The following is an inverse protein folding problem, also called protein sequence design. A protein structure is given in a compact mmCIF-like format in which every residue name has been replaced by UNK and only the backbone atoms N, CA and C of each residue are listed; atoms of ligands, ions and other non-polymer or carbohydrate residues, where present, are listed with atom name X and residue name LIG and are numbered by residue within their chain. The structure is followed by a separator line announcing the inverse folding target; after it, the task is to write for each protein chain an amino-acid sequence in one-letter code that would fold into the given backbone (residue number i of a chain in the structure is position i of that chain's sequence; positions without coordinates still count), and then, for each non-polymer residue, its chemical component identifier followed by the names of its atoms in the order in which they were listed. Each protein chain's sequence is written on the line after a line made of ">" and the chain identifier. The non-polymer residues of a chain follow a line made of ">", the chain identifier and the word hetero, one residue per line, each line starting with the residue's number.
data_IF_266603364702
#
_entry.id   IF_266603364702
#
_cell.length_a   1.000
_cell.length_b   1.000
_cell.length_c   1.000
_cell.angle_alpha   90.00
_cell.angle_beta   90.00
_cell.angle_gamma   90.00
#
_symmetry.space_group_name_H-M   'P 1'
#
loop_
_entity.id
_entity.type
_entity.pdbx_description
1 polymer ?
#
# COMPACT_ATOMS: atom_id res chain seq x y z
N UNK A 1 -24.49 -12.23 -46.35
CA UNK A 1 -24.46 -10.61 -45.94
C UNK A 1 -24.23 -11.18 -44.47
N UNK A 2 -22.90 -11.39 -43.94
CA UNK A 2 -23.40 -11.74 -42.10
C UNK A 2 -21.91 -11.30 -41.69
N UNK A 3 -22.23 -9.77 -41.46
CA UNK A 3 -21.72 -8.77 -40.39
C UNK A 3 -20.85 -9.41 -39.10
N UNK A 4 -20.27 -10.48 -39.04
CA UNK A 4 -19.49 -10.57 -37.05
C UNK A 4 -18.55 -9.58 -37.09
N UNK A 5 -18.60 -8.74 -36.42
CA UNK A 5 -17.23 -7.56 -36.13
C UNK A 5 -17.40 -8.39 -34.43
N UNK A 6 -16.42 -8.75 -34.28
CA UNK A 6 -15.74 -9.64 -33.69
C UNK A 6 -15.27 -8.78 -32.47
N UNK A 7 -15.57 -7.91 -31.59
CA UNK A 7 -15.00 -6.85 -30.84
C UNK A 7 -14.23 -7.37 -29.72
N UNK A 8 -12.66 -7.77 -30.37
CA UNK A 8 -11.80 -8.10 -29.37
C UNK A 8 -11.09 -6.99 -28.67
N UNK A 9 -11.96 -6.83 -27.58
CA UNK A 9 -11.62 -5.44 -26.73
C UNK A 9 -11.40 -5.60 -25.58
N UNK A 10 -11.10 -7.36 -24.72
CA UNK A 10 -10.40 -6.89 -23.27
C UNK A 10 -9.19 -7.89 -22.82
N UNK A 11 -8.38 -6.80 -23.56
CA UNK A 11 -7.15 -6.97 -22.45
C UNK A 11 -6.55 -5.70 -22.09
N UNK A 12 -6.92 -5.09 -20.76
CA UNK A 12 -6.25 -3.91 -19.84
C UNK A 12 -6.11 -4.52 -18.60
N UNK A 13 -5.30 -4.33 -17.89
CA UNK A 13 -4.36 -4.07 -16.65
C UNK A 13 -5.68 -3.56 -15.40
N UNK A 14 -6.56 -4.04 -14.53
CA UNK A 14 -7.89 -3.64 -13.71
C UNK A 14 -6.85 -3.86 -12.47
N UNK A 15 -5.61 -4.26 -12.40
CA UNK A 15 -5.25 -4.85 -10.77
C UNK A 15 -3.95 -3.02 -11.05
N UNK A 16 -3.10 -3.05 -12.12
CA UNK A 16 -2.19 -2.05 -11.77
C UNK A 16 -2.66 -0.23 -12.19
N UNK A 17 -4.09 -0.21 -12.73
CA UNK A 17 -4.97 0.94 -12.60
C UNK A 17 -5.57 1.05 -11.45
N UNK A 18 -5.65 -0.39 -10.62
CA UNK A 18 -6.52 0.24 -9.87
C UNK A 18 -5.58 0.45 -8.31
N UNK A 19 -4.11 0.14 -8.40
CA UNK A 19 -3.23 0.14 -7.65
C UNK A 19 -2.85 1.92 -7.46
N UNK A 20 -2.74 2.56 -8.66
CA UNK A 20 -2.26 3.48 -9.07
C UNK A 20 -3.47 4.89 -8.58
N UNK A 21 -4.67 4.66 -8.99
CA UNK A 21 -5.57 4.59 -8.16
C UNK A 21 -5.87 5.05 -6.65
N UNK A 22 -5.55 3.83 -5.95
CA UNK A 22 -5.03 3.90 -4.54
C UNK A 22 -4.26 4.77 -3.89
N UNK A 23 -2.91 4.41 -4.68
CA UNK A 23 -2.00 5.82 -4.29
C UNK A 23 -2.30 6.92 -4.33
N UNK A 24 -3.09 7.29 -5.41
CA UNK A 24 -3.79 8.64 -5.49
C UNK A 24 -4.73 9.11 -4.29
N UNK A 25 -5.42 8.42 -4.09
CA UNK A 25 -6.37 8.38 -3.46
C UNK A 25 -5.65 9.08 -1.79
N UNK A 26 -4.44 7.44 -1.68
CA UNK A 26 -3.57 8.07 -0.43
C UNK A 26 -3.10 9.36 -0.57
N UNK A 27 -2.20 10.02 -1.37
CA UNK A 27 -1.49 11.23 -1.45
C UNK A 27 -2.30 12.16 -1.24
N UNK A 28 -3.70 11.87 -1.50
CA UNK A 28 -4.70 13.03 -1.14
C UNK A 28 -5.32 13.02 0.09
N UNK A 29 -5.47 12.60 0.62
CA UNK A 29 -5.86 12.24 2.06
C UNK A 29 -4.65 12.69 2.98
N UNK A 30 -3.51 12.37 2.57
CA UNK A 30 -1.93 12.96 3.26
C UNK A 30 -2.32 14.16 2.95
N UNK A 31 -2.35 14.94 2.00
CA UNK A 31 -2.33 16.42 1.64
C UNK A 31 -3.82 17.03 2.46
N UNK A 32 -4.35 16.49 3.33
CA UNK A 32 -5.66 16.79 3.46
C UNK A 32 -5.51 17.76 5.02
N UNK A 33 -6.31 18.56 5.20
CA UNK A 33 -5.92 19.22 6.31
C UNK A 33 -5.73 18.17 7.93
N UNK A 34 -6.22 17.21 7.76
CA UNK A 34 -6.05 15.79 8.88
C UNK A 34 -4.90 15.07 8.87
N UNK A 35 -4.33 15.10 7.29
CA UNK A 35 -3.48 14.40 7.01
C UNK A 35 -2.35 14.30 7.85
N UNK A 36 -1.78 15.52 7.76
CA UNK A 36 -0.34 15.50 9.01
C UNK A 36 -0.39 14.75 10.12
N UNK A 37 -1.23 15.18 10.99
CA UNK A 37 -1.26 14.90 12.09
C UNK A 37 -1.54 13.25 12.30
N UNK A 38 -2.27 12.80 11.49
CA UNK A 38 -2.90 11.04 11.72
C UNK A 38 -1.69 10.61 11.20
N UNK A 39 -0.71 10.66 9.87
CA UNK A 39 0.73 10.83 9.46
C UNK A 39 1.41 10.53 10.68
N UNK A 40 1.76 11.23 11.65
CA UNK A 40 2.57 11.18 12.59
C UNK A 40 2.14 10.54 13.79
N UNK A 41 0.45 10.21 13.85
CA UNK A 41 0.42 8.94 14.88
C UNK A 41 0.28 7.64 14.22
N UNK A 42 0.54 7.42 12.61
CA UNK A 42 0.47 6.77 12.26
C UNK A 42 1.78 5.78 12.65
N UNK A 43 3.09 7.11 12.14
CA UNK A 43 4.22 6.57 12.16
C UNK A 43 4.69 6.40 13.62
N UNK A 44 4.42 7.29 14.43
CA UNK A 44 5.07 6.95 16.14
C UNK A 44 4.51 5.55 16.59
N UNK A 45 3.46 5.16 15.67
CA UNK A 45 2.80 3.65 16.24
C UNK A 45 3.92 2.82 15.37
N UNK A 46 4.15 2.85 14.30
CA UNK A 46 4.65 1.46 13.62
C UNK A 46 5.89 2.05 13.07
N UNK A 47 6.34 2.64 13.20
CA UNK A 47 7.96 3.51 12.65
C UNK A 47 9.05 2.31 13.04
N UNK A 48 9.05 1.48 14.28
CA UNK A 48 9.72 0.92 14.45
C UNK A 48 9.93 -0.12 14.26
N UNK A 49 8.58 -0.79 14.08
CA UNK A 49 7.60 -2.40 14.07
C UNK A 49 7.76 -2.51 12.01
N UNK A 50 7.93 -1.18 11.49
CA UNK A 50 8.03 -1.03 10.21
C UNK A 50 9.81 -1.75 9.95
N UNK A 51 10.53 -0.61 10.60
CA UNK A 51 11.89 -0.98 10.02
C UNK A 51 12.46 -2.30 10.57
N UNK A 52 12.02 -2.96 11.60
CA UNK A 52 12.68 -4.19 12.33
C UNK A 52 11.77 -4.86 11.43
N UNK A 53 10.87 -5.37 10.73
CA UNK A 53 9.94 -5.89 9.79
C UNK A 53 10.76 -5.79 8.59
N UNK A 54 11.11 -4.84 7.81
CA UNK A 54 12.10 -4.52 6.81
C UNK A 54 13.44 -5.36 7.06
N UNK A 55 13.96 -5.10 8.24
CA UNK A 55 15.02 -5.55 8.09
C UNK A 55 14.79 -7.08 8.31
N UNK A 56 14.15 -7.88 8.54
CA UNK A 56 13.38 -9.30 8.89
C UNK A 56 13.13 -9.98 7.45
N UNK A 57 12.55 -9.32 6.66
CA UNK A 57 12.05 -9.21 5.41
C UNK A 57 13.39 -10.02 4.50
N UNK A 58 14.62 -8.44 4.46
CA UNK A 58 15.27 -8.49 3.56
C UNK A 58 16.51 -9.53 3.92
N UNK A 59 16.43 -10.16 5.43
CA UNK A 59 17.54 -10.93 5.79
C UNK A 59 17.01 -12.62 5.07
N UNK A 60 15.69 -12.56 5.30
CA UNK A 60 14.48 -13.37 4.44
C UNK A 60 14.99 -13.88 2.97
N UNK A 61 15.69 -13.07 2.24
CA UNK A 61 15.47 -13.09 0.71
C UNK A 61 17.34 -13.67 0.52
N UNK A 62 17.32 -14.49 -0.63
CA UNK A 62 18.68 -15.05 -1.01
C UNK A 62 19.43 -14.43 -1.31
N UNK A 63 18.91 -13.18 -2.44
CA UNK A 63 19.35 -12.08 -3.03
C UNK A 63 18.93 -10.88 -1.85
N UNK A 64 19.58 -9.84 -1.53
CA UNK A 64 19.07 -8.84 -0.68
C UNK A 64 18.41 -7.60 -1.67
N UNK A 65 17.29 -7.92 -2.70
CA UNK A 65 16.67 -6.78 -3.12
C UNK A 65 16.28 -6.03 -2.92
N UNK A 66 16.45 -4.69 -2.75
CA UNK A 66 16.66 -3.58 -2.64
C UNK A 66 15.58 -2.58 -3.64
N UNK A 67 15.16 -3.34 -4.37
CA UNK A 67 14.41 -2.58 -5.49
C UNK A 67 13.02 -1.85 -4.39
N UNK A 68 12.50 -0.36 -4.86
CA UNK A 68 11.74 0.42 -4.11
C UNK A 68 10.55 -0.18 -4.24
N UNK A 69 9.52 -0.20 -3.55
CA UNK A 69 8.32 -0.53 -3.74
C UNK A 69 7.56 0.39 -2.77
N UNK A 70 5.97 0.32 -2.89
CA UNK A 70 5.00 1.17 -2.75
C UNK A 70 4.04 0.08 -2.22
N UNK A 71 3.69 0.15 -0.69
CA UNK A 71 2.43 -0.62 0.11
C UNK A 71 1.09 0.20 -0.20
N UNK A 72 0.04 -0.27 -0.24
CA UNK A 72 -1.12 0.67 -0.59
C UNK A 72 -2.01 0.15 0.75
N UNK A 73 -3.37 0.42 1.47
CA UNK A 73 -3.66 -0.25 2.13
C UNK A 73 -5.25 0.72 2.42
N UNK A 74 -6.04 0.43 3.04
CA UNK A 74 -7.57 0.52 3.55
C UNK A 74 -7.34 0.89 5.65
N UNK A 75 -7.30 2.25 6.27
CA UNK A 75 -7.51 1.58 7.07
C UNK A 75 -9.27 1.65 7.51
N UNK A 76 -9.66 1.11 8.31
CA UNK A 76 -10.94 0.95 9.09
C UNK A 76 -11.15 1.86 10.18
N UNK A 77 -12.47 2.11 10.87
CA UNK A 77 -12.23 3.12 11.90
C UNK A 77 -11.91 2.70 13.14
N UNK A 78 -11.81 1.38 13.04
CA UNK A 78 -10.73 0.44 14.44
C UNK A 78 -9.50 0.30 14.19
N UNK A 79 -9.18 0.76 12.99
CA UNK A 79 -7.43 0.96 12.92
C UNK A 79 -7.00 -0.47 11.75
N UNK A 80 -8.23 -1.68 11.71
CA UNK A 80 -7.83 -2.42 11.14
C UNK A 80 -7.15 -2.16 9.58
N UNK A 81 -6.32 -3.51 9.07
CA UNK A 81 -6.08 -2.69 7.83
C UNK A 81 -6.99 -4.03 6.54
N UNK A 82 -6.61 -3.24 5.25
CA UNK A 82 -7.91 -4.21 4.41
C UNK A 82 -7.09 -3.81 2.96
N UNK A 83 -7.63 -4.51 2.07
CA UNK A 83 -7.06 -4.12 0.44
C UNK A 83 -5.37 -4.23 0.27
N UNK A 84 -4.80 -4.84 1.27
CA UNK A 84 -2.95 -4.76 1.38
C UNK A 84 -2.48 -5.13 -0.23
N UNK A 85 -2.12 -4.53 -0.65
CA UNK A 85 -1.23 -4.77 -2.17
C UNK A 85 -0.26 -3.98 -2.05
N UNK A 86 0.95 -3.96 -2.98
CA UNK A 86 2.02 -3.74 -3.12
C UNK A 86 2.60 -3.75 -4.31
N UNK A 87 3.29 -3.04 -5.19
CA UNK A 87 3.73 -2.73 -5.75
C UNK A 87 5.28 -2.55 -6.03
N UNK A 88 6.54 -2.98 -6.82
CA UNK A 88 5.52 -4.37 -7.44
C UNK A 88 6.29 -5.45 -6.71
N UNK A 89 5.77 -6.65 -7.10
CA UNK A 89 5.21 -7.57 -6.28
C UNK A 89 6.47 -8.37 -5.90
N UNK A 90 8.10 -7.77 -5.20
CA UNK A 90 8.68 -8.28 -4.86
C UNK A 90 8.92 -9.30 -3.73
N UNK A 91 10.32 -10.31 -3.63
CA UNK A 91 9.94 -10.87 -2.31
C UNK A 91 9.66 -10.03 -1.37
N UNK A 92 10.84 -9.11 -0.77
CA UNK A 92 10.76 -8.40 0.01
C UNK A 92 9.32 -7.71 0.70
N UNK A 93 8.42 -7.17 -0.53
CA UNK A 93 7.49 -6.43 -0.47
C UNK A 93 6.22 -7.54 -0.24
N UNK A 94 6.27 -8.56 -0.82
CA UNK A 94 4.92 -9.58 0.01
C UNK A 94 5.43 -9.53 1.27
N UNK A 95 6.82 -10.23 1.95
CA UNK A 95 6.78 -10.20 3.16
C UNK A 95 6.48 -9.19 4.23
N UNK A 96 7.09 -7.89 3.40
CA UNK A 96 6.30 -6.27 4.21
C UNK A 96 4.70 -6.76 4.28
N UNK A 97 4.13 -7.19 2.93
CA UNK A 97 2.43 -6.70 3.11
C UNK A 97 2.20 -7.86 4.81
N UNK A 98 2.76 -8.81 4.67
CA UNK A 98 1.92 -10.04 5.68
C UNK A 98 2.43 -9.40 6.99
N UNK A 99 3.51 -8.74 7.16
CA UNK A 99 3.27 -8.08 8.43
C UNK A 99 2.41 -7.17 8.52
N UNK A 100 1.61 -6.38 7.37
CA UNK A 100 0.90 -5.02 7.87
C UNK A 100 -0.28 -5.92 7.92
N UNK A 101 -0.96 -6.98 7.97
CA UNK A 101 -1.67 -7.65 7.78
C UNK A 101 -2.31 -7.81 9.61
N UNK A 102 -1.32 -8.08 10.23
CA UNK A 102 -1.56 -7.88 11.71
C UNK A 102 -1.21 -6.70 12.79
N UNK A 103 -1.21 -5.64 11.82
CA UNK A 103 -1.07 -4.35 12.47
C UNK A 103 -2.13 -3.57 13.03
N UNK A 104 -2.35 -2.89 13.96
CA UNK A 104 -3.75 -2.22 13.98
C UNK A 104 -2.85 -0.52 14.54
N UNK A 105 -3.05 -0.23 13.39
CA UNK A 105 -2.90 1.46 13.34
C UNK A 105 -3.72 2.37 14.21
N UNK A 106 -3.42 3.47 14.60
CA UNK A 106 -4.40 4.74 15.28
C UNK A 106 -5.81 4.47 14.57
N UNK A 107 -6.70 5.18 14.92
CA UNK A 107 -8.15 5.35 14.33
C UNK A 107 -7.90 6.57 13.30
N UNK A 108 -8.00 6.16 12.17
CA UNK A 108 -7.82 7.61 10.94
C UNK A 108 -9.45 8.45 11.52
N UNK A 109 -8.84 9.56 10.45
CA UNK A 109 -10.16 10.77 10.22
C UNK A 109 -11.26 10.04 9.51
N UNK A 110 -12.58 10.73 10.20
CA UNK A 110 -13.70 9.96 9.76
C UNK A 110 -14.10 10.09 8.51
N UNK A 111 -13.46 10.66 6.90
CA UNK A 111 -13.00 10.60 6.21
C UNK A 111 -11.90 10.87 5.69
N UNK A 112 -11.58 10.46 4.10
CA UNK A 112 -12.69 9.34 3.49
C UNK A 112 -12.83 8.30 4.66
N UNK A 113 -13.57 7.38 4.06
CA UNK A 113 -13.92 6.31 4.46
C UNK A 113 -14.05 5.11 3.58
N UNK A 114 -13.40 4.25 3.51
CA UNK A 114 -12.10 3.83 4.12
C UNK A 114 -10.96 4.53 3.82
N UNK A 115 -10.18 4.96 4.99
CA UNK A 115 -8.93 5.79 4.87
C UNK A 115 -7.85 5.05 4.25
N UNK A 116 -7.68 5.60 2.83
CA UNK A 116 -6.42 5.16 2.18
C UNK A 116 -4.88 5.78 2.83
N UNK A 117 -4.12 4.95 2.58
CA UNK A 117 -2.90 5.30 3.39
C UNK A 117 -1.92 4.27 2.03
N UNK A 118 -1.01 5.22 1.85
CA UNK A 118 0.04 4.50 1.12
C UNK A 118 1.57 4.26 2.01
N UNK A 119 2.29 3.72 1.56
CA UNK A 119 4.03 3.35 2.39
C UNK A 119 4.91 3.45 1.14
N UNK A 120 6.43 4.06 0.76
CA UNK A 120 6.77 4.44 0.36
C UNK A 120 8.11 3.53 0.89
N UNK A 121 8.50 2.66 0.27
CA UNK A 121 9.77 1.57 0.83
C UNK A 121 11.24 2.11 0.03
N UNK A 122 11.58 3.05 0.05
CA UNK A 122 12.80 3.62 -0.85
C UNK A 122 13.70 3.35 -0.20
N UNK A 123 15.19 3.16 -0.21
CA UNK A 123 16.08 3.37 0.61
C UNK A 123 17.11 4.07 -0.03
N UNK A 124 17.78 5.15 0.47
CA UNK A 124 18.52 6.48 -0.52
C UNK A 124 20.10 5.28 -0.72
N UNK A 125 20.29 5.19 -1.41
CA UNK A 125 21.58 4.83 -1.33
C UNK A 125 22.88 5.59 -0.78
#
# INVERSE_FOLDING_TARGET
>A
MSILLALALQLSPATSADFHARVTQAKMAEGAATGPAYQKQMWDRIGNLTTDAYKACLAGVQASDKTPFTLVANVGADGRLTGIAVQPEIAVAKCMASHFTGLTLPAPPAQPAPYPIEIDFSIKS
#
